data_IF_494741010796
#
_entry.id   IF_494741010796
#
_cell.length_a   1.000
_cell.length_b   1.000
_cell.length_c   1.000
_cell.angle_alpha   90.00
_cell.angle_beta   90.00
_cell.angle_gamma   90.00
#
_symmetry.space_group_name_H-M   'P 1'
#
loop_
_entity.id
_entity.type
_entity.pdbx_description
1 polymer ?
#
# COMPACT_ATOMS: atom_id res chain seq x y z
N UNK A 1 20.52 -20.41 3.43
CA UNK A 1 20.22 -19.14 3.37
C UNK A 1 19.10 -18.78 4.45
N UNK A 2 19.22 -17.67 5.43
CA UNK A 2 17.90 -17.39 6.49
C UNK A 2 17.21 -17.29 5.30
N UNK A 3 15.83 -16.95 5.55
CA UNK A 3 14.49 -16.03 5.36
C UNK A 3 14.73 -15.20 6.14
N UNK A 4 13.77 -14.01 5.64
CA UNK A 4 14.00 -13.05 6.08
C UNK A 4 12.56 -13.11 7.35
N UNK A 5 13.01 -13.00 8.38
CA UNK A 5 12.17 -12.85 10.06
C UNK A 5 12.10 -11.66 9.61
N UNK A 6 11.00 -11.28 10.49
CA UNK A 6 10.14 -9.84 11.02
C UNK A 6 10.40 -9.73 12.44
N UNK A 7 10.19 -10.92 12.82
CA UNK A 7 10.39 -10.78 14.80
C UNK A 7 11.63 -10.80 14.89
N UNK A 8 12.72 -10.97 14.20
CA UNK A 8 14.44 -10.69 14.74
C UNK A 8 14.10 -9.25 14.77
N UNK A 9 13.30 -8.10 14.32
CA UNK A 9 13.47 -6.67 14.41
C UNK A 9 13.25 -5.98 15.91
N UNK A 10 12.14 -6.77 16.36
CA UNK A 10 11.13 -6.46 17.55
C UNK A 10 12.19 -6.32 18.45
N UNK A 11 13.75 -6.85 18.96
CA UNK A 11 14.48 -6.42 19.90
C UNK A 11 15.50 -5.45 19.60
N UNK A 12 15.08 -4.93 18.08
CA UNK A 12 16.10 -3.91 17.48
C UNK A 12 15.34 -2.49 17.73
N UNK A 13 13.68 -2.47 17.98
CA UNK A 13 12.22 -1.16 17.74
C UNK A 13 13.34 -0.50 19.34
N UNK A 14 13.39 -0.83 20.70
CA UNK A 14 14.22 0.70 21.29
C UNK A 14 15.48 1.09 20.50
N UNK A 15 16.25 0.61 20.03
CA UNK A 15 17.97 0.65 19.98
C UNK A 15 17.61 1.69 18.80
N UNK A 16 16.39 1.17 17.59
CA UNK A 16 16.43 2.44 16.33
C UNK A 16 15.33 3.72 16.87
N UNK A 17 14.95 3.56 17.81
CA UNK A 17 13.85 4.45 18.50
C UNK A 17 14.72 5.76 19.03
N UNK A 18 15.77 4.99 19.65
CA UNK A 18 16.50 5.77 20.43
C UNK A 18 17.44 6.43 19.62
N UNK A 19 18.39 5.79 18.63
CA UNK A 19 18.96 6.45 17.50
C UNK A 19 18.19 7.53 16.77
N UNK A 20 17.09 7.20 16.45
CA UNK A 20 16.66 7.88 15.52
C UNK A 20 15.64 9.33 16.11
N UNK A 21 14.97 9.09 17.35
CA UNK A 21 14.10 9.99 17.80
C UNK A 21 14.86 10.44 19.52
N UNK A 22 16.11 9.87 20.18
CA UNK A 22 16.13 10.03 21.64
C UNK A 22 15.27 9.33 22.51
N UNK A 23 14.60 8.10 22.12
CA UNK A 23 14.17 7.01 22.94
C UNK A 23 13.21 6.53 22.36
N UNK A 24 12.05 5.89 23.02
CA UNK A 24 10.86 5.30 22.97
C UNK A 24 10.09 5.77 24.52
N UNK A 25 8.53 5.40 23.99
CA UNK A 25 7.66 5.14 25.42
C UNK A 25 7.71 4.34 26.10
N UNK A 26 7.64 4.49 27.22
CA UNK A 26 7.53 3.68 28.89
C UNK A 26 6.29 2.44 28.59
N UNK A 27 6.38 2.15 27.38
CA UNK A 27 4.94 1.07 27.30
C UNK A 27 4.87 0.21 28.56
N UNK A 28 5.99 -0.44 29.38
CA UNK A 28 5.99 -1.70 30.34
C UNK A 28 5.35 -0.75 31.65
N UNK A 29 5.56 0.21 32.12
CA UNK A 29 4.38 1.65 33.07
C UNK A 29 3.49 1.62 32.55
N UNK A 30 3.15 2.25 30.81
CA UNK A 30 2.13 2.65 30.56
C UNK A 30 1.07 1.31 30.45
N UNK A 31 1.41 0.52 30.22
CA UNK A 31 0.64 -0.79 29.77
C UNK A 31 0.04 -1.33 31.18
N UNK A 32 0.88 -1.51 31.94
CA UNK A 32 0.78 -1.83 33.51
C UNK A 32 -0.03 -0.76 33.78
N UNK A 33 -0.16 0.83 33.92
CA UNK A 33 -1.28 1.48 34.36
C UNK A 33 -2.77 1.11 33.70
N UNK A 34 -2.58 1.02 32.45
CA UNK A 34 -4.11 1.03 32.00
C UNK A 34 -4.46 -0.60 31.89
N UNK A 35 -4.11 -1.40 32.53
CA UNK A 35 -4.38 -2.88 32.80
C UNK A 35 -5.93 -3.04 33.44
N UNK A 36 -5.65 -2.22 34.87
CA UNK A 36 -7.56 -2.27 35.20
C UNK A 36 -8.39 -1.54 34.47
N UNK A 37 -8.27 -0.40 33.78
CA UNK A 37 -9.01 -0.06 32.90
C UNK A 37 -9.51 -1.31 31.68
N UNK A 38 -8.37 -1.83 30.91
CA UNK A 38 -9.04 -3.08 30.01
C UNK A 38 -9.43 -3.94 30.77
N UNK A 39 -9.28 -4.14 31.97
CA UNK A 39 -10.00 -5.23 32.44
C UNK A 39 -11.28 -4.79 33.24
N UNK A 40 -11.91 -3.67 33.22
CA UNK A 40 -13.15 -3.13 33.56
C UNK A 40 -13.06 -3.02 35.24
N UNK A 41 -11.90 -2.97 35.59
CA UNK A 41 -11.75 -2.89 37.05
C UNK A 41 -11.98 -1.24 37.42
N UNK A 42 -11.47 -0.20 36.54
CA UNK A 42 -11.23 1.01 36.75
C UNK A 42 -12.05 1.66 35.39
N UNK A 43 -12.50 3.07 36.07
CA UNK A 43 -13.19 3.64 34.99
C UNK A 43 -11.86 4.61 33.75
N UNK A 44 -12.35 4.63 32.64
CA UNK A 44 -11.38 5.76 31.97
C UNK A 44 -11.72 6.77 32.76
N UNK A 45 -10.48 7.91 33.00
CA UNK A 45 -10.59 8.89 33.13
C UNK A 45 -9.22 9.97 33.36
N UNK A 46 -9.20 11.40 33.64
CA UNK A 46 -8.60 12.39 33.07
C UNK A 46 -6.82 11.78 33.49
N UNK A 47 -7.31 11.25 34.75
CA UNK A 47 -5.66 10.93 35.36
C UNK A 47 -5.34 10.29 34.26
N UNK A 48 -6.02 8.98 33.53
CA UNK A 48 -4.57 8.18 32.57
C UNK A 48 -4.49 8.67 31.42
N UNK A 49 -5.36 10.11 31.10
CA UNK A 49 -4.84 10.59 30.08
C UNK A 49 -3.46 11.63 30.39
N UNK A 50 -3.59 11.85 31.68
CA UNK A 50 -2.14 12.73 32.16
C UNK A 50 -0.83 11.75 32.59
N UNK A 51 -1.45 10.50 32.38
CA UNK A 51 -0.05 9.26 32.44
C UNK A 51 0.42 9.80 31.18
N UNK A 52 -0.15 9.81 30.36
CA UNK A 52 0.10 9.82 28.74
C UNK A 52 1.00 11.00 28.87
N UNK A 53 0.49 12.42 29.07
CA UNK A 53 1.20 14.02 29.08
C UNK A 53 1.99 13.95 29.98
N UNK A 54 2.85 12.53 30.98
CA UNK A 54 3.75 12.82 31.89
C UNK A 54 4.74 11.97 31.18
N UNK A 55 4.15 11.49 30.22
CA UNK A 55 5.55 10.52 29.94
C UNK A 55 6.53 11.28 28.90
N UNK A 56 7.79 11.10 28.99
CA UNK A 56 8.92 12.11 28.20
C UNK A 56 8.62 12.06 27.18
N UNK A 57 8.65 11.22 26.08
CA UNK A 57 8.64 11.26 24.61
C UNK A 57 7.36 11.37 24.46
N UNK A 58 6.05 11.10 24.66
CA UNK A 58 4.56 11.25 24.48
C UNK A 58 4.30 12.61 23.81
N UNK A 59 4.67 13.55 24.70
CA UNK A 59 4.33 15.17 24.11
C UNK A 59 5.38 15.70 22.93
N UNK A 60 6.41 15.15 23.00
CA UNK A 60 7.47 15.13 21.70
C UNK A 60 6.84 15.23 20.43
N UNK A 61 6.28 14.44 20.59
CA UNK A 61 5.65 13.45 19.32
C UNK A 61 4.02 13.37 19.36
N UNK A 62 3.02 13.56 20.17
CA UNK A 62 1.84 13.91 20.06
C UNK A 62 1.36 14.78 21.43
N UNK A 63 0.07 15.77 20.84
CA UNK A 63 -0.45 16.78 21.39
C UNK A 63 -1.92 16.02 21.63
N UNK A 64 -1.87 15.42 22.76
CA UNK A 64 -3.60 15.41 23.55
C UNK A 64 -4.33 16.00 22.91
N UNK A 65 -5.44 16.24 22.85
CA UNK A 65 -6.89 17.29 22.93
C UNK A 65 -7.30 17.71 24.18
N UNK A 66 -7.67 18.48 24.13
CA UNK A 66 -8.46 18.84 25.79
C UNK A 66 -10.13 18.31 25.80
N UNK A 67 -10.26 17.50 26.03
CA UNK A 67 -11.50 17.05 26.24
C UNK A 67 -13.00 17.67 27.22
N UNK A 68 -13.63 17.91 26.64
CA UNK A 68 -14.74 18.16 27.18
C UNK A 68 -15.07 17.15 28.71
N UNK A 69 -15.95 17.64 29.58
CA UNK A 69 -16.49 16.57 30.31
C UNK A 69 -17.58 16.03 29.95
N UNK A 70 -17.84 15.94 29.08
CA UNK A 70 -18.89 15.21 28.57
C UNK A 70 -18.64 14.28 27.69
N UNK A 71 -17.77 14.20 27.21
CA UNK A 71 -16.26 13.53 26.25
C UNK A 71 -16.04 12.74 27.14
N UNK A 72 -14.97 13.21 28.29
CA UNK A 72 -14.83 12.14 29.11
C UNK A 72 -15.74 11.31 29.71
N UNK A 73 -16.46 11.77 29.81
CA UNK A 73 -18.14 10.92 30.30
C UNK A 73 -18.29 9.78 30.14
N UNK A 74 -18.38 9.90 28.51
CA UNK A 74 -18.31 9.09 27.17
C UNK A 74 -17.54 8.03 27.02
N UNK A 75 -16.63 8.26 27.72
CA UNK A 75 -15.12 7.37 27.63
C UNK A 75 -15.49 6.46 29.02
N UNK A 76 -15.86 6.40 30.30
CA UNK A 76 -15.70 5.59 31.12
C UNK A 76 -16.16 4.40 30.59
N UNK A 77 -15.76 2.96 31.21
CA UNK A 77 -16.16 1.75 31.03
C UNK A 77 -15.90 1.46 29.21
N UNK A 78 -15.08 2.38 28.04
CA UNK A 78 -15.16 2.41 26.61
C UNK A 78 -14.25 1.04 26.74
N UNK A 79 -13.50 1.39 27.59
CA UNK A 79 -11.99 0.18 27.29
C UNK A 79 -12.14 -1.00 28.08
N UNK A 80 -12.89 -1.32 28.25
CA UNK A 80 -13.45 -2.95 29.11
C UNK A 80 -13.60 -4.12 27.91
N UNK A 81 -12.56 -4.41 27.97
CA UNK A 81 -12.45 -5.88 27.16
C UNK A 81 -12.48 -5.63 25.48
N UNK A 82 -11.58 -5.08 25.23
CA UNK A 82 -11.69 -4.23 23.49
C UNK A 82 -11.36 -5.64 22.78
N UNK A 83 -12.29 -5.70 22.11
CA UNK A 83 -12.10 -6.90 20.45
C UNK A 83 -11.17 -6.29 19.79
N UNK A 84 -10.48 -7.43 18.68
CA UNK A 84 -9.89 -7.18 17.68
C UNK A 84 -10.84 -6.16 17.03
N UNK A 85 -10.23 -5.45 15.81
CA UNK A 85 -10.73 -5.22 14.75
C UNK A 85 -12.46 -4.22 15.29
N UNK A 86 -12.26 -3.61 16.27
CA UNK A 86 -13.81 -3.38 16.91
C UNK A 86 -14.41 -1.74 16.23
N UNK A 87 -14.85 -2.23 15.22
CA UNK A 87 -15.26 -0.23 14.09
C UNK A 87 -15.74 0.67 15.40
N UNK A 88 -16.88 -0.12 16.64
CA UNK A 88 -17.50 0.57 16.67
C UNK A 88 -16.60 1.63 18.20
N UNK A 89 -16.09 0.85 18.58
CA UNK A 89 -14.60 1.68 19.34
C UNK A 89 -13.87 2.50 18.98
N UNK A 90 -13.49 2.29 17.67
CA UNK A 90 -12.61 2.78 16.54
C UNK A 90 -12.85 4.28 16.59
N UNK A 91 -14.22 4.34 15.98
CA UNK A 91 -15.23 5.05 15.57
C UNK A 91 -15.64 6.35 16.70
N UNK A 92 -16.02 5.57 17.70
CA UNK A 92 -16.08 6.14 19.24
C UNK A 92 -15.31 7.35 19.44
N UNK A 93 -14.06 6.81 19.15
CA UNK A 93 -12.93 6.86 19.92
C UNK A 93 -12.27 8.24 18.75
N UNK A 94 -12.34 7.83 17.43
CA UNK A 94 -12.25 8.65 16.07
C UNK A 94 -13.17 10.44 16.87
N UNK A 95 -14.13 9.97 16.91
CA UNK A 95 -15.32 10.74 17.04
C UNK A 95 -14.73 11.71 18.50
N UNK A 96 -14.08 11.57 19.29
CA UNK A 96 -14.18 11.98 20.18
C UNK A 96 -12.54 13.14 20.19
N UNK A 97 -11.46 11.83 19.74
CA UNK A 97 -9.76 12.10 19.53
C UNK A 97 -9.89 13.21 18.06
N UNK A 98 -10.83 13.30 17.34
CA UNK A 98 -10.44 13.78 16.43
C UNK A 98 -8.93 13.66 15.48
N UNK A 99 -8.05 12.23 16.59
CA UNK A 99 -7.03 12.11 15.70
C UNK A 99 -6.77 10.61 15.68
N UNK A 100 -6.44 9.90 14.65
CA UNK A 100 -6.25 8.66 14.41
C UNK A 100 -4.81 8.09 15.06
N UNK A 101 -3.90 8.70 15.29
CA UNK A 101 -2.77 8.16 15.58
C UNK A 101 -2.53 8.77 17.36
N UNK A 102 -3.31 9.44 17.48
CA UNK A 102 -3.47 9.76 18.96
C UNK A 102 -4.30 8.58 19.71
N UNK A 103 -5.39 8.11 19.50
CA UNK A 103 -6.34 7.09 19.49
C UNK A 103 -5.77 6.02 19.64
N UNK A 104 -4.98 5.66 18.23
CA UNK A 104 -4.17 4.30 18.51
C UNK A 104 -3.21 4.24 19.45
N UNK A 105 -2.29 5.32 19.43
CA UNK A 105 -1.30 5.18 20.95
C UNK A 105 -2.14 4.75 21.96
N UNK A 106 -3.44 5.08 22.31
CA UNK A 106 -4.27 4.98 23.60
C UNK A 106 -4.67 3.56 23.51
N UNK A 107 -5.43 2.89 22.42
CA UNK A 107 -5.96 1.81 22.57
C UNK A 107 -4.72 0.77 22.52
N UNK A 108 -3.22 0.95 22.00
CA UNK A 108 -1.88 -0.10 22.22
C UNK A 108 -1.93 0.18 23.09
N UNK A 109 -2.10 1.24 24.32
CA UNK A 109 -1.53 1.28 25.39
C UNK A 109 -2.41 0.57 26.31
N UNK A 110 -3.41 0.40 26.13
CA UNK A 110 -4.36 -0.04 26.91
C UNK A 110 -4.65 -1.72 26.50
N UNK A 111 -4.79 -2.17 25.64
CA UNK A 111 -5.02 -3.41 24.88
C UNK A 111 -3.77 -3.85 23.54
N UNK A 112 -2.37 -4.02 24.08
CA UNK A 112 -1.23 -4.63 23.08
C UNK A 112 -1.61 -5.59 22.52
N UNK A 113 -2.45 -6.59 22.68
CA UNK A 113 -3.04 -7.68 21.78
C UNK A 113 -3.41 -7.51 20.84
N UNK A 114 -4.48 -6.45 20.75
CA UNK A 114 -5.59 -6.46 19.60
C UNK A 114 -5.04 -5.12 18.77
N UNK A 115 -4.35 -4.06 19.31
CA UNK A 115 -4.13 -2.95 18.84
C UNK A 115 -2.34 -2.11 18.84
N UNK A 116 -2.01 -1.62 17.15
CA UNK A 116 -0.73 -0.52 17.48
C UNK A 116 -0.86 0.07 17.62
N UNK A 117 0.14 1.20 16.79
CA UNK A 117 0.34 2.47 16.57
C UNK A 117 -0.27 2.95 15.20
N UNK A 118 -0.71 3.18 15.03
CA UNK A 118 -0.69 4.00 13.65
C UNK A 118 0.07 4.97 13.25
N UNK A 119 1.36 4.80 12.38
CA UNK A 119 2.13 5.66 12.25
C UNK A 119 2.24 5.51 10.63
N UNK A 120 2.59 7.43 10.00
CA UNK A 120 2.93 6.96 8.55
C UNK A 120 4.03 6.24 7.88
N UNK A 121 5.31 5.79 8.85
CA UNK A 121 6.05 5.24 8.45
C UNK A 121 5.34 3.93 7.95
N UNK A 122 5.01 3.21 9.04
CA UNK A 122 4.61 1.69 8.50
C UNK A 122 3.16 1.44 7.62
N UNK A 123 2.68 2.96 7.84
CA UNK A 123 1.25 2.82 6.85
C UNK A 123 1.93 3.06 5.29
N UNK A 124 2.78 3.80 5.41
CA UNK A 124 3.45 3.30 3.69
C UNK A 124 4.24 2.35 3.26
N UNK A 125 4.31 1.75 4.23
CA UNK A 125 5.74 0.62 4.39
C UNK A 125 3.87 -0.35 3.67
N UNK A 126 3.85 -0.62 4.28
CA UNK A 126 2.36 -1.65 3.75
C UNK A 126 1.45 -0.90 2.71
N UNK A 127 1.49 0.40 2.07
CA UNK A 127 0.71 0.89 0.94
C UNK A 127 -0.37 1.06 1.54
N UNK A 128 -1.27 1.38 2.53
CA UNK A 128 -2.39 1.18 2.90
C UNK A 128 -3.37 2.20 2.72
N UNK A 129 -4.38 1.80 1.71
CA UNK A 129 -5.60 3.27 1.44
C UNK A 129 -6.55 2.65 1.65
N UNK A 130 -6.98 4.09 2.26
CA UNK A 130 -8.96 3.97 2.42
C UNK A 130 -9.30 5.32 2.19
N UNK A 131 -10.63 5.24 1.89
CA UNK A 131 -11.48 6.40 2.06
C UNK A 131 -11.53 7.34 3.58
N UNK A 132 -11.44 6.78 4.50
CA UNK A 132 -11.89 7.18 6.11
C UNK A 132 -10.11 7.00 7.00
N UNK A 133 -10.53 7.59 7.88
CA UNK A 133 -9.01 7.14 9.01
C UNK A 133 -9.32 5.93 9.61
N UNK A 134 -10.97 6.00 9.85
CA UNK A 134 -11.39 4.93 11.05
C UNK A 134 -11.37 3.52 9.45
N UNK A 135 -11.94 3.34 8.31
CA UNK A 135 -10.99 2.10 7.76
C UNK A 135 -9.82 2.37 7.67
N UNK A 136 -8.78 2.86 7.33
CA UNK A 136 -7.25 2.84 7.34
C UNK A 136 -6.80 2.43 8.54
N UNK A 137 -7.42 2.65 9.81
CA UNK A 137 -6.78 2.38 10.87
C UNK A 137 -7.56 0.76 11.22
N UNK A 138 -8.61 0.04 10.86
CA UNK A 138 -9.05 -1.20 10.63
C UNK A 138 -8.28 -2.06 9.73
N UNK A 139 -8.03 -1.64 8.59
CA UNK A 139 -6.89 -2.44 7.50
C UNK A 139 -5.65 -1.92 7.35
N UNK A 140 -5.17 -1.30 9.18
CA UNK A 140 -3.58 -1.26 9.24
C UNK A 140 -3.97 -2.88 9.98
N UNK A 141 -4.73 -2.61 10.71
CA UNK A 141 -4.46 -4.09 12.00
C UNK A 141 -5.13 -5.31 11.50
N UNK A 142 -5.57 -5.09 10.65
CA UNK A 142 -5.89 -6.87 9.84
C UNK A 142 -4.24 -6.67 8.74
N UNK A 143 -3.86 -5.94 8.29
CA UNK A 143 -2.70 -6.35 8.05
C UNK A 143 -1.31 -6.53 9.19
N UNK A 144 -1.13 -6.13 10.21
CA UNK A 144 -0.87 -6.64 11.45
C UNK A 144 -0.90 -8.03 11.97
N UNK A 145 -2.63 -8.14 11.57
CA UNK A 145 -2.79 -9.58 12.35
C UNK A 145 -2.44 -10.70 11.47
N UNK A 146 -2.29 -10.18 9.99
CA UNK A 146 -1.59 -11.46 8.95
C UNK A 146 -0.34 -11.63 9.63
N UNK A 147 0.55 -10.47 9.68
CA UNK A 147 1.95 -10.63 9.81
C UNK A 147 2.21 -11.39 11.17
N UNK A 148 1.37 -11.02 12.66
CA UNK A 148 1.38 -11.47 13.64
C UNK A 148 1.40 -12.93 13.39
N UNK A 149 0.54 -13.64 12.44
CA UNK A 149 0.18 -15.04 12.06
C UNK A 149 1.37 -15.69 11.34
N UNK A 150 1.76 -15.07 10.95
CA UNK A 150 3.25 -15.40 9.54
C UNK A 150 4.31 -15.38 10.23
N UNK A 151 4.87 -14.72 11.03
CA UNK A 151 6.04 -14.48 11.94
C UNK A 151 5.59 -14.97 13.35
N UNK A 152 5.12 -15.44 13.95
CA UNK A 152 4.61 -15.95 15.38
C UNK A 152 4.62 -14.95 16.39
N UNK A 153 4.43 -13.54 16.10
CA UNK A 153 4.73 -13.12 17.22
C UNK A 153 3.35 -12.38 17.97
N UNK A 154 3.46 -12.67 19.47
CA UNK A 154 2.90 -12.66 20.50
C UNK A 154 1.73 -11.62 20.27
N UNK A 155 1.78 -10.56 19.62
CA UNK A 155 0.85 -9.25 20.05
C UNK A 155 1.03 -8.66 18.85
N UNK A 156 -0.29 -7.84 18.72
CA UNK A 156 -0.50 -6.87 17.48
C UNK A 156 0.93 -5.88 17.78
N UNK A 157 0.82 -5.28 18.90
CA UNK A 157 1.84 -4.11 19.45
C UNK A 157 3.63 -4.91 18.90
N UNK A 158 3.61 -6.10 18.66
CA UNK A 158 5.14 -6.28 19.01
C UNK A 158 5.36 -6.54 17.26
N UNK A 159 4.05 -6.24 16.41
CA UNK A 159 4.25 -6.69 14.74
C UNK A 159 4.00 -5.30 14.82
N UNK A 160 3.46 -4.40 15.21
CA UNK A 160 3.68 -2.68 15.07
C UNK A 160 5.36 -2.05 15.53
N UNK A 161 5.50 -3.12 16.30
CA UNK A 161 7.18 -2.16 16.53
C UNK A 161 8.15 -2.91 15.86
N UNK A 162 8.10 -4.35 15.23
CA UNK A 162 9.10 -4.61 14.45
C UNK A 162 9.15 -4.44 13.23
N UNK A 163 8.01 -3.52 12.83
CA UNK A 163 7.46 -2.81 10.94
C UNK A 163 8.29 -1.33 11.50
N UNK A 164 8.00 -0.95 12.52
CA UNK A 164 8.74 0.22 12.34
C UNK A 164 9.68 0.12 12.53
N UNK A 165 10.69 -1.08 13.24
CA UNK A 165 11.82 -0.92 13.48
C UNK A 165 12.62 -1.03 11.58
N UNK A 166 11.98 -1.57 11.13
CA UNK A 166 12.04 -2.08 9.77
C UNK A 166 11.61 -1.00 8.45
N UNK A 167 11.10 -0.15 8.97
CA UNK A 167 11.15 1.34 8.42
C UNK A 167 12.33 1.83 8.45
N UNK A 168 12.57 2.10 10.10
CA UNK A 168 14.10 2.98 10.59
C UNK A 168 15.28 2.37 9.38
N UNK A 169 15.24 0.95 9.33
CA UNK A 169 16.50 0.29 8.69
C UNK A 169 16.45 0.47 7.33
N UNK A 170 15.06 0.48 6.53
CA UNK A 170 15.00 0.74 5.14
C UNK A 170 15.51 2.38 4.83
N UNK A 171 14.65 3.28 5.88
CA UNK A 171 15.03 5.11 5.33
C UNK A 171 16.28 5.73 6.26
N UNK A 172 16.63 5.02 7.41
CA UNK A 172 17.94 5.69 8.37
C UNK A 172 19.01 5.00 7.07
N UNK A 173 19.88 5.75 6.81
CA UNK A 173 21.10 5.18 5.96
C UNK A 173 22.52 4.81 6.90
N UNK A 174 22.19 5.59 8.33
CA UNK A 174 23.32 5.65 9.59
C UNK A 174 22.81 3.93 10.55
N UNK A 175 21.35 3.87 10.37
CA UNK A 175 21.14 2.14 10.37
C UNK A 175 21.58 1.44 9.92
N UNK A 176 21.35 1.62 8.25
CA UNK A 176 21.27 0.89 7.03
C UNK A 176 22.91 0.17 7.06
N UNK A 177 23.85 1.04 7.21
CA UNK A 177 25.20 0.84 6.93
C UNK A 177 26.00 0.42 8.16
N UNK A 178 25.15 -0.05 9.60
CA UNK A 178 25.47 -0.20 10.67
C UNK A 178 25.54 -2.37 9.98
N UNK A 179 27.06 -2.72 10.16
CA UNK A 179 27.04 -3.89 9.76
C UNK A 179 26.40 -5.10 10.72
N UNK A 180 26.18 -4.98 12.14
CA UNK A 180 25.19 -5.94 12.84
C UNK A 180 23.84 -5.91 12.12
N UNK A 181 23.67 -5.31 11.06
CA UNK A 181 22.00 -4.58 10.84
C UNK A 181 22.36 -5.32 9.25
N UNK A 182 23.12 -5.49 8.76
CA UNK A 182 23.53 -5.30 7.04
C UNK A 182 22.48 -6.49 6.53
N UNK A 183 22.68 -7.61 7.40
CA UNK A 183 22.35 -8.82 6.94
C UNK A 183 21.10 -8.86 6.52
N UNK A 184 20.10 -8.34 7.73
CA UNK A 184 18.76 -8.06 7.71
C UNK A 184 18.47 -7.66 6.77
N UNK A 185 18.91 -5.99 6.10
CA UNK A 185 18.77 -5.37 5.47
C UNK A 185 18.58 -6.06 3.95
N UNK A 186 19.92 -7.02 3.53
CA UNK A 186 19.89 -7.69 2.34
C UNK A 186 18.49 -8.83 2.69
N UNK A 187 18.46 -9.53 3.57
CA UNK A 187 17.78 -10.29 3.57
C UNK A 187 16.07 -10.16 3.23
N UNK A 188 15.72 -8.99 3.65
CA UNK A 188 14.20 -8.05 3.50
C UNK A 188 14.35 -7.96 1.99
N UNK A 189 15.48 -7.30 1.40
CA UNK A 189 15.60 -7.01 -0.15
C UNK A 189 15.21 -7.89 -1.37
N UNK A 190 16.54 -9.07 -0.93
CA UNK A 190 16.40 -9.96 -2.22
C UNK A 190 15.69 -11.27 -2.19
N UNK A 191 14.87 -10.75 -0.96
CA UNK A 191 13.79 -12.18 -0.99
C UNK A 191 12.34 -11.36 -0.97
N UNK A 192 11.38 -12.65 -1.40
CA UNK A 192 9.85 -12.60 -1.51
C UNK A 192 9.90 -12.57 0.01
N UNK A 193 8.93 -11.66 1.07
CA UNK A 193 8.41 -12.03 2.04
C UNK A 193 7.61 -11.22 2.38
N UNK A 194 6.77 -11.48 3.60
CA UNK A 194 4.85 -11.12 3.48
C UNK A 194 4.67 -10.17 3.76
N UNK A 195 5.72 -9.19 4.36
CA UNK A 195 5.20 -7.12 4.10
C UNK A 195 5.67 -6.66 2.69
N UNK A 196 6.32 -7.09 2.09
CA UNK A 196 5.95 -6.67 0.34
C UNK A 196 5.18 -7.94 -0.35
N UNK A 197 4.40 -8.52 0.13
CA UNK A 197 3.20 -9.14 -0.57
C UNK A 197 2.20 -8.32 0.01
N UNK A 198 1.72 -8.29 1.19
CA UNK A 198 0.93 -7.34 1.72
C UNK A 198 0.56 -5.91 1.35
N UNK A 199 2.15 -4.57 1.20
CA UNK A 199 2.67 -3.91 0.49
C UNK A 199 1.64 -3.50 -1.16
N UNK A 200 2.50 -4.81 -1.94
CA UNK A 200 1.81 -5.08 -2.97
C UNK A 200 0.44 -4.85 -3.31
N UNK A 201 -0.07 -6.04 -2.67
CA UNK A 201 -1.65 -6.02 -2.76
C UNK A 201 -2.11 -4.95 -2.06
N UNK A 202 -2.27 -4.37 -1.34
CA UNK A 202 -2.79 -2.88 -0.99
C UNK A 202 -2.61 -1.98 -1.87
N UNK A 203 -1.50 -1.83 -2.44
CA UNK A 203 -1.25 -0.59 -3.82
C UNK A 203 -1.62 -0.77 -4.66
N UNK A 204 -2.49 -2.26 -5.05
CA UNK A 204 -2.54 -2.84 -6.44
C UNK A 204 -4.24 -3.15 -6.20
N UNK A 205 -5.04 -3.44 -5.23
CA UNK A 205 -6.15 -3.88 -5.18
C UNK A 205 -7.13 -3.19 -5.72
N UNK A 206 -6.99 -1.60 -5.73
CA UNK A 206 -8.04 -0.85 -6.10
C UNK A 206 -7.40 0.24 -7.42
N UNK A 207 -6.05 -0.29 -7.99
CA UNK A 207 -5.81 0.26 -9.17
C UNK A 207 -6.93 0.53 -10.20
N UNK A 208 -7.64 -0.71 -10.79
CA UNK A 208 -8.71 -0.07 -11.50
C UNK A 208 -9.97 0.41 -11.31
N UNK A 209 -10.34 1.21 -10.21
CA UNK A 209 -11.18 1.28 -9.75
C UNK A 209 -10.71 2.73 -8.90
N UNK A 210 -9.68 2.83 -8.83
CA UNK A 210 -8.95 4.23 -9.11
C UNK A 210 -8.65 4.83 -10.53
N UNK A 211 -9.64 6.24 -10.70
CA UNK A 211 -9.59 6.67 -12.27
C UNK A 211 -8.49 6.74 -12.72
N UNK A 212 -7.74 5.57 -13.22
CA UNK A 212 -6.24 5.78 -13.58
C UNK A 212 -6.57 5.28 -14.82
N UNK A 213 -6.46 6.39 -15.78
CA UNK A 213 -6.10 6.09 -17.24
C UNK A 213 -5.16 5.44 -17.26
N UNK A 214 -4.50 4.58 -17.88
CA UNK A 214 -3.43 3.61 -18.54
C UNK A 214 -2.62 4.43 -19.41
N UNK A 215 -2.92 5.15 -20.45
CA UNK A 215 -2.21 6.41 -21.28
C UNK A 215 -1.79 7.24 -20.41
N UNK A 216 -2.80 7.80 -19.68
CA UNK A 216 -1.97 8.70 -18.52
C UNK A 216 -0.96 8.68 -17.48
N UNK A 217 -0.68 7.53 -17.25
CA UNK A 217 0.25 6.85 -16.42
C UNK A 217 1.31 6.37 -17.32
N UNK A 218 0.98 5.66 -18.80
CA UNK A 218 2.23 5.45 -19.53
C UNK A 218 3.07 6.85 -19.81
N UNK A 219 2.12 8.26 -20.36
CA UNK A 219 2.82 9.51 -20.64
C UNK A 219 3.97 9.66 -18.99
N UNK A 220 3.30 9.53 -18.13
CA UNK A 220 4.34 10.08 -16.56
C UNK A 220 5.17 9.15 -16.41
N UNK A 221 5.18 7.62 -17.35
CA UNK A 221 6.89 7.46 -17.19
C UNK A 221 7.30 7.06 -18.24
N UNK A 222 7.21 7.37 -19.36
CA UNK A 222 7.58 7.89 -20.64
C UNK A 222 9.32 8.20 -20.65
N UNK A 223 9.16 9.37 -19.93
CA UNK A 223 10.92 9.97 -19.86
C UNK A 223 11.69 9.68 -18.74
N UNK A 224 11.19 8.76 -17.49
CA UNK A 224 11.67 8.04 -17.04
C UNK A 224 12.50 6.40 -17.09
N UNK A 225 11.14 5.83 -17.85
CA UNK A 225 10.83 3.89 -17.74
C UNK A 225 9.66 3.92 -18.83
N UNK A 226 10.59 4.06 -20.01
CA UNK A 226 9.78 3.89 -21.48
C UNK A 226 9.39 2.51 -21.81
N UNK A 227 10.10 1.12 -21.34
CA UNK A 227 10.01 0.07 -21.05
C UNK A 227 8.21 -0.49 -20.38
N UNK A 228 8.15 0.54 -19.02
CA UNK A 228 6.90 0.27 -18.23
C UNK A 228 5.62 1.49 -18.86
N UNK A 229 5.96 2.61 -19.40
CA UNK A 229 5.30 3.33 -20.48
C UNK A 229 4.59 2.36 -21.27
N UNK A 230 5.62 1.66 -22.07
CA UNK A 230 5.02 0.73 -23.16
C UNK A 230 4.11 -0.43 -22.53
N UNK A 231 4.35 -1.06 -21.68
CA UNK A 231 3.64 -2.18 -21.14
C UNK A 231 2.07 -1.23 -20.71
N UNK A 232 2.16 -0.25 -19.92
CA UNK A 232 0.94 0.48 -19.74
C UNK A 232 0.05 0.85 -20.76
N UNK A 233 1.07 1.11 -22.10
CA UNK A 233 -0.12 2.02 -22.84
C UNK A 233 -0.26 0.50 -23.69
N UNK A 234 0.77 -0.03 -23.65
CA UNK A 234 0.29 -1.95 -24.40
C UNK A 234 -1.01 -2.21 -23.78
N UNK A 235 -1.07 -2.15 -22.26
CA UNK A 235 -2.22 -2.72 -21.58
C UNK A 235 -3.59 -2.27 -22.13
N UNK A 236 -3.51 -0.76 -22.40
CA UNK A 236 -4.81 0.06 -22.92
C UNK A 236 -4.62 -0.91 -24.83
N UNK A 237 -4.18 -1.08 -25.34
CA UNK A 237 -4.16 -1.32 -26.93
C UNK A 237 -4.76 -2.85 -26.53
N UNK A 238 -4.42 -4.39 -25.65
CA UNK A 238 -5.62 -4.91 -25.43
C UNK A 238 -6.60 -4.58 -25.03
N UNK A 239 -7.14 -3.43 -23.82
CA UNK A 239 -8.21 -3.35 -24.05
C UNK A 239 -9.10 -3.08 -24.77
N UNK A 240 -8.82 -1.60 -25.81
CA UNK A 240 -9.82 -1.22 -26.88
C UNK A 240 -9.88 -2.35 -27.81
N UNK A 241 -8.84 -2.96 -28.32
CA UNK A 241 -9.37 -4.24 -29.00
C UNK A 241 -9.96 -5.32 -28.34
N UNK A 242 -10.11 -5.55 -26.99
CA UNK A 242 -11.16 -6.69 -26.33
C UNK A 242 -12.51 -5.73 -26.58
N UNK A 243 -12.58 -4.27 -26.37
CA UNK A 243 -13.58 -3.38 -26.26
C UNK A 243 -14.39 -3.86 -27.41
N UNK A 244 -13.62 -3.49 -28.66
CA UNK A 244 -13.89 -3.70 -30.12
C UNK A 244 -14.63 -5.42 -30.61
N UNK A 245 -13.69 -5.96 -29.93
CA UNK A 245 -13.75 -7.89 -30.37
C UNK A 245 -15.50 -7.65 -29.56
N UNK A 246 -15.57 -7.63 -28.50
CA UNK A 246 -17.20 -7.65 -27.78
C UNK A 246 -18.36 -6.93 -28.08
N UNK A 247 -18.04 -5.65 -28.60
CA UNK A 247 -19.18 -4.80 -29.33
C UNK A 247 -19.25 -5.72 -30.75
N UNK A 248 -18.25 -6.04 -32.05
CA UNK A 248 -18.72 -6.84 -33.17
C UNK A 248 -19.00 -8.35 -32.70
N UNK A 249 -18.73 -8.75 -31.30
CA UNK A 249 -19.64 -10.08 -31.34
C UNK A 249 -21.00 -10.24 -30.87
N UNK A 250 -21.03 -9.30 -30.09
CA UNK A 250 -22.76 -8.30 -29.68
C UNK A 250 -23.59 -8.40 -30.87
N UNK A 251 -22.97 -7.72 -32.27
CA UNK A 251 -23.61 -7.18 -33.61
C UNK A 251 -24.05 -8.31 -34.23
N UNK A 252 -22.87 -9.62 -34.18
CA UNK A 252 -23.50 -10.46 -35.33
C UNK A 252 -24.16 -11.73 -34.65
N UNK A 253 -25.00 -11.70 -33.29
CA UNK A 253 -25.59 -12.75 -33.18
C UNK A 253 -25.29 -14.20 -33.32
N UNK A 254 -24.27 -14.10 -33.56
CA UNK A 254 -23.27 -15.85 -33.86
C UNK A 254 -22.15 -16.22 -32.74
N UNK A 255 -21.97 -17.12 -32.28
CA UNK A 255 -20.96 -17.47 -31.69
C UNK A 255 -19.51 -17.51 -32.10
N UNK A 256 -18.47 -16.62 -32.57
CA UNK A 256 -17.46 -16.39 -33.09
C UNK A 256 -16.61 -17.21 -33.00
N UNK A 257 -15.42 -17.54 -33.55
CA UNK A 257 -14.39 -18.19 -33.51
C UNK A 257 -13.62 -17.54 -32.62
N UNK A 258 -13.44 -17.63 -31.15
CA UNK A 258 -12.39 -17.01 -30.25
C UNK A 258 -11.10 -17.05 -30.57
N UNK A 259 -10.32 -16.07 -31.19
CA UNK A 259 -9.08 -15.37 -31.37
C UNK A 259 -8.55 -15.87 -30.16
N UNK A 260 -7.28 -16.79 -30.39
CA UNK A 260 -6.24 -17.09 -29.58
C UNK A 260 -5.30 -15.69 -29.35
N UNK A 261 -4.96 -15.14 -29.72
CA UNK A 261 -3.86 -13.83 -29.48
C UNK A 261 -4.14 -12.72 -30.23
N UNK A 262 -3.54 -11.72 -30.03
CA UNK A 262 -3.74 -10.77 -30.65
C UNK A 262 -3.57 -9.91 -32.03
N UNK A 263 -2.64 -10.70 -32.42
CA UNK A 263 -2.60 -10.71 -34.14
C UNK A 263 -3.95 -11.08 -34.96
N UNK A 264 -4.52 -12.21 -34.52
CA UNK A 264 -5.71 -12.98 -35.16
C UNK A 264 -6.77 -12.39 -34.73
N UNK A 265 -7.07 -11.71 -33.30
CA UNK A 265 -7.77 -10.56 -33.28
C UNK A 265 -8.05 -9.47 -34.45
N UNK A 266 -6.86 -9.20 -34.34
CA UNK A 266 -6.87 -7.90 -35.37
C UNK A 266 -7.02 -7.97 -36.53
N UNK A 267 -6.68 -9.33 -36.99
CA UNK A 267 -6.92 -10.21 -38.51
C UNK A 267 -8.45 -9.90 -38.56
N UNK A 268 -9.03 -10.66 -37.43
CA UNK A 268 -10.30 -10.98 -37.89
C UNK A 268 -11.27 -9.53 -37.46
N UNK A 269 -10.82 -8.38 -36.80
CA UNK A 269 -11.63 -7.41 -36.93
C UNK A 269 -11.63 -6.49 -37.88
N UNK A 270 -10.66 -6.50 -38.26
CA UNK A 270 -10.12 -5.94 -39.78
C UNK A 270 -11.00 -6.20 -40.78
N UNK A 271 -11.37 -7.98 -41.05
CA UNK A 271 -11.74 -8.56 -41.96
C UNK A 271 -13.66 -8.02 -41.61
N UNK A 272 -13.89 -7.70 -40.41
CA UNK A 272 -15.22 -7.73 -40.33
C UNK A 272 -15.16 -5.71 -40.25
N UNK A 273 -14.73 -5.22 -40.62
CA UNK A 273 -14.71 -3.77 -41.25
C UNK A 273 -15.10 -3.08 -39.58
N UNK A 274 -14.44 -3.91 -38.88
CA UNK A 274 -14.67 -2.68 -37.44
C UNK A 274 -13.51 -1.27 -37.04
N UNK A 275 -12.56 -1.14 -38.25
CA UNK A 275 -11.46 0.05 -38.22
C UNK A 275 -11.09 -0.53 -40.11
N UNK A 276 -10.42 0.62 -40.29
CA UNK A 276 -9.41 0.90 -41.31
C UNK A 276 -8.24 -0.28 -41.22
N UNK A 277 -7.73 -0.61 -43.22
CA UNK A 277 -6.43 -1.13 -42.75
C UNK A 277 -5.38 -0.11 -42.21
N UNK A 278 -5.04 1.48 -42.42
CA UNK A 278 -4.35 1.83 -41.73
C UNK A 278 -4.31 1.65 -40.21
N UNK A 279 -6.22 1.78 -39.42
CA UNK A 279 -5.53 1.64 -38.36
C UNK A 279 -4.89 0.29 -37.70
N UNK A 280 -5.85 -0.70 -38.58
CA UNK A 280 -5.16 -1.54 -38.18
C UNK A 280 -3.41 -2.45 -38.44
N UNK A 281 -2.75 -1.65 -39.42
CA UNK A 281 -1.45 -1.38 -39.59
C UNK A 281 -0.47 -0.86 -38.14
N UNK A 282 -1.15 0.34 -37.59
CA UNK A 282 -1.49 1.20 -36.40
C UNK A 282 -1.00 0.23 -35.46
N UNK A 283 -2.25 -0.46 -35.19
CA UNK A 283 -2.52 -1.78 -33.76
C UNK A 283 -1.61 -2.77 -33.74
N UNK A 284 -0.98 -3.15 -35.37
CA UNK A 284 0.02 -3.67 -35.23
C UNK A 284 1.45 -3.61 -34.99
N UNK A 285 1.73 -2.48 -35.19
CA UNK A 285 2.90 -1.73 -35.51
C UNK A 285 2.95 -1.18 -33.53
N UNK A 286 1.93 -0.99 -32.96
CA UNK A 286 1.96 -0.78 -31.38
C UNK A 286 1.75 -2.12 -30.68
N UNK A 287 1.16 -3.06 -31.23
CA UNK A 287 1.40 -4.08 -29.98
C UNK A 287 2.83 -4.75 -30.62
N UNK A 288 4.08 -4.68 -31.85
CA UNK A 288 5.06 -4.95 -31.83
C UNK A 288 5.73 -4.09 -30.72
N UNK A 289 5.88 -2.67 -30.60
CA UNK A 289 6.14 -1.94 -29.87
C UNK A 289 6.18 -2.70 -28.17
N UNK A 290 5.00 -2.77 -28.30
CA UNK A 290 4.73 -3.45 -26.84
C UNK A 290 5.43 -4.50 -26.56
N UNK A 291 5.65 -6.00 -27.40
CA UNK A 291 6.04 -6.58 -26.97
C UNK A 291 7.57 -6.75 -27.01
N UNK A 292 8.24 -5.58 -28.01
CA UNK A 292 9.66 -4.57 -27.29
C UNK A 292 10.15 -4.82 -25.86
N UNK A 293 9.14 -3.89 -25.46
CA UNK A 293 9.13 -2.95 -23.80
C UNK A 293 9.23 -4.63 -23.31
N UNK A 294 8.67 -5.48 -23.25
CA UNK A 294 8.56 -6.95 -22.69
C UNK A 294 9.71 -7.73 -22.65
N UNK A 295 9.94 -7.86 -23.66
CA UNK A 295 11.27 -8.54 -24.07
C UNK A 295 12.17 -8.01 -23.63
N UNK A 296 13.05 -5.84 -24.27
CA UNK A 296 14.27 -5.49 -24.70
C UNK A 296 14.67 -6.02 -22.77
N UNK A 297 15.77 -6.00 -22.61
CA UNK A 297 17.11 -5.83 -21.64
C UNK A 297 17.53 -4.50 -21.48
N UNK A 298 16.49 -4.01 -20.54
CA UNK A 298 16.95 -2.04 -20.81
C UNK A 298 18.36 -2.17 -19.38
N UNK A 299 19.08 -2.63 -19.28
CA UNK A 299 20.10 -2.89 -18.43
C UNK A 299 21.19 -2.92 -19.11
N UNK A 300 21.12 -3.43 -21.04
CA UNK A 300 21.90 -3.42 -22.01
C UNK A 300 22.08 -2.62 -22.69
N UNK A 301 20.82 -2.27 -22.99
CA UNK A 301 20.28 -0.74 -24.15
C UNK A 301 21.61 -0.06 -23.69
N UNK A 302 21.56 0.72 -25.19
CA UNK A 302 22.16 1.82 -25.43
C UNK A 302 21.05 3.14 -25.31
N UNK A 303 21.64 4.03 -25.01
CA UNK A 303 20.91 5.36 -25.08
C UNK A 303 19.87 5.92 -26.16
N UNK A 304 20.90 5.20 -27.17
CA UNK A 304 20.19 5.60 -28.58
C UNK A 304 19.24 4.72 -28.77
N UNK A 305 18.85 3.64 -28.30
CA UNK A 305 17.80 2.29 -28.31
C UNK A 305 16.78 3.15 -27.27
N UNK A 306 17.13 3.45 -26.07
CA UNK A 306 16.51 4.12 -25.34
C UNK A 306 15.51 5.34 -25.83
N UNK A 307 16.03 5.90 -26.93
CA UNK A 307 15.18 7.11 -27.61
C UNK A 307 14.84 6.91 -28.49
N UNK A 308 14.96 5.85 -29.11
CA UNK A 308 14.17 5.05 -30.03
C UNK A 308 12.66 4.36 -29.80
N UNK A 309 12.78 3.78 -28.60
CA UNK A 309 11.91 3.09 -27.53
C UNK A 309 11.12 3.98 -27.28
N UNK A 310 11.62 5.49 -26.62
CA UNK A 310 11.01 6.25 -26.22
C UNK A 310 9.88 6.77 -27.73
N UNK A 311 10.51 7.10 -28.69
CA UNK A 311 9.40 7.67 -29.68
C UNK A 311 8.65 6.68 -29.56
N UNK A 312 8.78 5.34 -29.90
CA UNK A 312 7.84 4.41 -31.01
C UNK A 312 6.74 4.66 -29.65
N UNK A 313 7.07 4.52 -28.31
CA UNK A 313 6.11 4.30 -26.90
C UNK A 313 5.18 5.59 -27.38
N UNK A 314 5.90 6.98 -27.13
CA UNK A 314 4.67 8.18 -27.32
C UNK A 314 3.92 8.44 -28.28
N UNK A 315 4.54 7.65 -29.67
CA UNK A 315 3.51 7.33 -30.82
C UNK A 315 2.34 6.57 -30.68
N UNK A 316 2.80 5.45 -29.74
CA UNK A 316 1.76 4.52 -29.16
C UNK A 316 1.07 5.31 -28.70
N UNK A 317 1.13 6.17 -27.46
CA UNK A 317 0.34 6.53 -26.97
C UNK A 317 -0.53 7.84 -27.02
N UNK A 318 -0.02 8.91 -28.17
CA UNK A 318 -0.77 9.81 -28.82
C UNK A 318 -2.01 8.69 -29.76
N UNK A 319 -1.14 8.13 -30.68
CA UNK A 319 -2.11 7.39 -31.45
C UNK A 319 -3.05 6.77 -30.77
N UNK A 320 -3.10 6.01 -29.44
CA UNK A 320 -3.93 5.28 -28.83
C UNK A 320 -5.27 6.48 -28.01
N UNK A 321 -4.79 7.67 -27.48
CA UNK A 321 -5.34 8.83 -27.38
C UNK A 321 -6.39 9.01 -27.90
N UNK A 322 -6.18 9.24 -29.49
CA UNK A 322 -6.87 9.60 -30.93
C UNK A 322 -7.90 8.50 -31.01
N UNK A 323 -7.06 7.37 -30.82
CA UNK A 323 -8.32 6.24 -31.45
C UNK A 323 -9.82 6.42 -30.29
N UNK A 324 -9.15 6.13 -29.05
CA UNK A 324 -9.58 5.85 -28.30
C UNK A 324 -11.04 7.27 -28.01
N UNK A 325 -10.72 8.76 -28.64
CA UNK A 325 -11.92 9.69 -28.72
C UNK A 325 -12.70 9.34 -29.51
N UNK A 326 -12.09 8.52 -30.73
CA UNK A 326 -12.91 8.06 -32.18
C UNK A 326 -13.60 7.06 -31.96
N UNK A 327 -13.60 6.37 -30.72
CA UNK A 327 -14.44 4.95 -30.43
C UNK A 327 -15.12 5.25 -29.42
N UNK A 328 -15.14 6.23 -28.70
CA UNK A 328 -16.36 7.10 -27.54
C UNK A 328 -17.42 7.38 -28.04
N UNK A 329 -17.24 8.31 -29.39
CA UNK A 329 -18.39 8.24 -29.85
C UNK A 329 -19.32 7.11 -30.55
#
# INVERSE_FOLDING_TARGET
MSQFDLKQLLGLYESFGILKYGGTLDFGRLEKSMEPVRLGREEFSYRHLQMLKEDNLFPAWWKLPELQPPELEALKWVFKNPQPHDQDLVQKLFDIFKNIEILSCLLRVICPQHYGIYSAPVENLLSIKAETPVKKYLAYLENLTELQEEYGLERIADVDMALFALCCLLNEEFIRQNPDFRQIYLDYLEQPNRVKKISARNALRNIRQENIFYLDLAGSFLETDPEIAGILAGKELECLVNKLWEEERNKSGYKPYKPSNMPEKLEELARRKAFTDQIKEDLQNWWETRNDCVHLNLAEASEAQLQELRSRVNEMIDGLSQLKEKFKS
#
